data_IF_337620461243
#
_entry.id   IF_337620461243
#
_cell.length_a   1.000
_cell.length_b   1.000
_cell.length_c   1.000
_cell.angle_alpha   90.00
_cell.angle_beta   90.00
_cell.angle_gamma   90.00
#
_symmetry.space_group_name_H-M   'P 1'
#
loop_
_entity.id
_entity.type
_entity.pdbx_description
1 polymer ?
#
# COMPACT_ATOMS: atom_id res chain seq x y z
N UNK A 1 10.08 7.25 -28.18
CA UNK A 1 10.80 7.37 -26.95
C UNK A 1 10.59 5.84 -26.67
N UNK A 2 11.94 4.74 -26.25
CA UNK A 2 11.81 3.75 -26.46
C UNK A 2 11.69 3.61 -24.52
N UNK A 3 10.36 3.00 -24.08
CA UNK A 3 10.52 3.02 -22.71
C UNK A 3 11.73 1.85 -22.31
N UNK A 4 12.73 1.95 -21.78
CA UNK A 4 13.34 0.99 -21.16
C UNK A 4 13.02 0.12 -20.09
N UNK A 5 12.30 -1.18 -20.57
CA UNK A 5 11.94 -2.24 -19.36
C UNK A 5 12.89 -2.43 -18.18
N UNK A 6 12.35 -2.39 -17.22
CA UNK A 6 13.57 -2.34 -16.16
C UNK A 6 13.86 -4.15 -16.17
N UNK A 7 14.69 -4.64 -15.73
CA UNK A 7 14.60 -5.91 -15.76
C UNK A 7 14.38 -6.24 -14.00
N UNK A 8 13.45 -7.36 -14.19
CA UNK A 8 12.69 -7.64 -12.73
C UNK A 8 13.78 -8.16 -11.66
N UNK A 9 14.51 -7.24 -10.82
CA UNK A 9 15.71 -7.58 -9.94
C UNK A 9 14.78 -7.81 -8.54
N UNK A 10 13.28 -8.39 -8.26
CA UNK A 10 13.19 -8.30 -7.17
C UNK A 10 13.68 -8.95 -5.93
N UNK A 11 14.02 -10.39 -6.65
CA UNK A 11 14.66 -11.50 -6.18
C UNK A 11 15.96 -10.68 -5.27
N UNK A 12 16.89 -10.43 -6.12
CA UNK A 12 18.05 -9.73 -5.87
C UNK A 12 17.99 -8.40 -5.02
N UNK A 13 17.35 -8.18 -5.03
CA UNK A 13 16.96 -6.53 -4.02
C UNK A 13 16.61 -7.47 -2.56
N UNK A 14 16.20 -8.50 -2.75
CA UNK A 14 15.37 -9.14 -1.36
C UNK A 14 16.71 -9.87 -0.73
N UNK A 15 17.83 -10.46 -1.14
CA UNK A 15 18.75 -10.92 -1.07
C UNK A 15 19.73 -10.02 -0.69
N UNK A 16 20.11 -9.30 -1.30
CA UNK A 16 20.95 -8.13 -0.87
C UNK A 16 20.60 -7.72 0.82
N UNK A 17 19.42 -7.52 0.86
CA UNK A 17 19.10 -7.04 2.02
C UNK A 17 18.95 -8.24 3.79
N UNK A 18 19.14 -9.25 2.92
CA UNK A 18 18.71 -10.92 3.64
C UNK A 18 20.31 -10.80 4.11
N UNK A 19 21.37 -10.37 2.89
CA UNK A 19 22.53 -9.84 3.34
C UNK A 19 23.16 -9.20 4.41
N UNK A 20 23.04 -8.29 4.58
CA UNK A 20 22.98 -7.40 5.37
C UNK A 20 22.11 -7.40 7.39
N UNK A 21 21.27 -9.05 7.21
CA UNK A 21 20.74 -8.90 8.13
C UNK A 21 19.23 -8.49 8.28
N UNK A 22 18.41 -8.25 7.39
CA UNK A 22 17.53 -7.53 7.52
C UNK A 22 16.38 -8.91 7.78
N UNK A 23 15.61 -8.93 9.16
CA UNK A 23 15.03 -9.80 8.82
C UNK A 23 12.96 -9.89 8.69
N UNK A 24 12.96 -8.42 8.18
CA UNK A 24 11.58 -8.86 8.04
C UNK A 24 10.98 -7.06 6.89
N UNK A 25 10.43 -6.90 6.84
CA UNK A 25 10.10 -5.76 5.90
C UNK A 25 8.52 -5.84 5.47
N UNK A 26 7.90 -4.66 6.26
CA UNK A 26 6.69 -4.27 5.67
C UNK A 26 6.10 -3.53 4.25
N UNK A 27 6.07 -3.57 3.48
CA UNK A 27 5.05 -3.22 2.10
C UNK A 27 4.51 -2.65 2.50
N UNK A 28 4.13 -0.88 2.19
CA UNK A 28 3.20 0.07 2.17
C UNK A 28 2.10 -0.05 1.04
N UNK A 29 1.05 -0.07 1.42
CA UNK A 29 -0.63 0.23 0.43
C UNK A 29 -0.84 1.57 0.81
N UNK A 30 -0.98 2.28 -0.20
CA UNK A 30 -1.18 3.16 -0.15
C UNK A 30 -2.78 4.06 -0.95
N UNK A 31 -3.28 2.66 -1.59
CA UNK A 31 -4.95 3.27 -1.30
C UNK A 31 -5.22 1.46 -1.93
N UNK A 32 -6.41 1.42 -1.99
CA UNK A 32 -7.74 -0.66 -1.82
C UNK A 32 -6.31 -0.93 -2.92
N UNK A 33 -6.26 -0.89 -4.11
CA UNK A 33 -5.34 -1.34 -5.10
C UNK A 33 -3.87 -1.67 -4.63
N UNK A 34 -3.74 -0.94 -4.00
CA UNK A 34 -2.14 -1.18 -3.76
C UNK A 34 -2.00 -1.90 -2.79
N UNK A 35 -2.66 -1.90 -1.75
CA UNK A 35 -3.10 -2.74 -0.79
C UNK A 35 -3.12 -4.06 -1.12
N UNK A 36 -4.45 -4.68 -2.17
CA UNK A 36 -4.21 -5.98 -2.39
C UNK A 36 -2.62 -6.31 -2.97
N UNK A 37 -2.43 -5.56 -3.87
CA UNK A 37 -0.81 -5.84 -4.49
C UNK A 37 0.21 -5.84 -3.28
N UNK A 38 0.44 -5.42 -2.02
CA UNK A 38 1.19 -5.67 -0.96
C UNK A 38 1.05 -7.06 -0.44
N UNK A 39 0.09 -7.29 -0.09
CA UNK A 39 -0.63 -8.31 0.69
C UNK A 39 0.12 -9.64 -0.20
N UNK A 40 -0.41 -9.51 -1.76
CA UNK A 40 0.09 -10.52 -2.68
C UNK A 40 1.67 -10.34 -2.46
N UNK A 41 1.94 -9.62 -2.83
CA UNK A 41 4.20 -9.75 -2.50
C UNK A 41 4.21 -10.24 -1.21
N UNK A 42 3.41 -9.65 -0.23
CA UNK A 42 3.73 -10.29 1.03
C UNK A 42 3.34 -11.64 1.38
N UNK A 43 2.54 -12.69 0.82
CA UNK A 43 2.49 -13.49 0.70
C UNK A 43 3.74 -14.66 -0.13
N UNK A 44 4.61 -13.79 -1.17
CA UNK A 44 5.21 -14.63 -1.98
C UNK A 44 6.44 -14.66 -0.84
N UNK A 45 6.89 -14.15 0.11
CA UNK A 45 7.76 -14.76 0.99
C UNK A 45 7.85 -14.85 3.08
N UNK A 46 8.09 -15.52 3.43
CA UNK A 46 7.57 -15.35 4.99
C UNK A 46 7.82 -14.08 5.86
N UNK A 47 8.98 -13.43 5.15
CA UNK A 47 9.70 -12.18 5.55
C UNK A 47 9.21 -11.03 5.52
N UNK A 48 8.11 -11.15 4.46
CA UNK A 48 7.23 -9.80 3.74
C UNK A 48 5.76 -9.73 4.72
N UNK A 49 5.66 -8.68 4.84
CA UNK A 49 4.18 -8.22 5.42
C UNK A 49 3.62 -6.99 4.97
N UNK A 50 2.55 -6.87 4.81
CA UNK A 50 1.94 -5.59 4.46
C UNK A 50 1.23 -4.59 5.26
N UNK A 51 0.98 -3.34 4.91
CA UNK A 51 -0.09 -2.81 5.49
C UNK A 51 -1.53 -2.43 4.67
N UNK A 52 -2.71 -1.31 4.83
CA UNK A 52 -3.78 -1.93 4.32
C UNK A 52 -3.86 -0.41 4.91
N UNK A 53 -4.52 0.60 3.93
CA UNK A 53 -4.85 1.69 4.06
C UNK A 53 -4.94 3.10 2.76
N UNK A 54 -4.94 4.07 2.89
CA UNK A 54 -5.22 5.17 1.87
C UNK A 54 -4.33 6.07 2.41
N UNK A 55 -3.38 6.65 0.90
CA UNK A 55 -2.50 7.75 1.33
C UNK A 55 -3.16 9.03 1.67
N UNK A 56 -2.39 10.06 1.82
CA UNK A 56 -3.36 11.39 1.85
C UNK A 56 -3.45 11.88 0.56
N UNK A 57 -2.64 11.33 -0.80
CA UNK A 57 -2.53 11.93 -2.08
C UNK A 57 -3.43 10.76 -2.84
N UNK A 58 -4.17 9.79 -2.18
CA UNK A 58 -4.87 8.70 -2.86
C UNK A 58 -6.54 8.96 -1.92
N UNK A 59 -7.28 9.97 -1.29
CA UNK A 59 -7.95 10.56 -0.75
C UNK A 59 -9.48 10.59 -1.59
N UNK A 60 -8.95 11.04 -3.38
CA UNK A 60 -9.89 11.20 -3.69
C UNK A 60 -10.29 9.56 -4.65
N UNK A 61 -9.78 8.92 -4.62
CA UNK A 61 -10.22 7.50 -4.58
C UNK A 61 -11.88 6.78 -3.93
N UNK A 62 -11.83 7.28 -2.53
CA UNK A 62 -13.30 7.59 -1.88
C UNK A 62 -14.39 8.13 -2.92
N UNK A 63 -13.55 9.12 -3.46
CA UNK A 63 -15.13 10.10 -4.75
C UNK A 63 -15.52 8.92 -5.85
N UNK A 64 -14.26 7.80 -6.28
CA UNK A 64 -14.99 6.84 -7.38
C UNK A 64 -16.34 5.87 -6.67
N UNK A 65 -16.80 6.27 -5.82
CA UNK A 65 -17.72 5.06 -5.24
C UNK A 65 -18.78 6.19 -4.40
N UNK A 66 -20.28 5.62 -5.20
CA UNK A 66 -21.43 6.48 -4.62
C UNK A 66 -21.62 6.66 -3.26
N UNK A 67 -20.69 5.70 -2.40
CA UNK A 67 -20.42 5.65 -0.92
C UNK A 67 -19.35 5.72 -0.28
N UNK A 68 -18.43 6.72 0.30
CA UNK A 68 -17.36 6.55 0.74
C UNK A 68 -17.21 5.43 1.64
N UNK A 69 -18.53 4.68 2.41
CA UNK A 69 -18.59 3.78 3.34
C UNK A 69 -17.91 2.13 2.85
N UNK A 70 -18.14 2.58 1.70
CA UNK A 70 -18.03 1.37 0.65
C UNK A 70 -16.44 1.11 0.31
N UNK A 71 -15.74 1.86 -0.10
CA UNK A 71 -14.41 1.75 -0.04
C UNK A 71 -13.79 1.61 1.15
N UNK A 72 -14.11 2.31 2.62
CA UNK A 72 -13.91 1.96 3.45
C UNK A 72 -13.88 0.17 3.94
N UNK A 73 -14.96 -0.11 3.14
CA UNK A 73 -15.65 -1.62 4.11
C UNK A 73 -14.81 -2.27 3.26
N UNK A 74 -14.29 -2.10 2.05
CA UNK A 74 -12.99 -2.58 0.94
C UNK A 74 -12.12 -3.14 2.00
N UNK A 75 -11.49 -1.29 2.37
CA UNK A 75 -10.13 -1.79 3.02
C UNK A 75 -10.51 -2.62 4.11
N UNK A 76 -11.29 -2.81 4.58
CA UNK A 76 -11.63 -3.62 5.89
C UNK A 76 -11.78 -5.30 5.77
N UNK A 77 -12.63 -5.22 4.27
CA UNK A 77 -12.27 -6.73 3.96
C UNK A 77 -10.84 -7.06 3.55
N UNK A 78 -10.14 -6.24 3.13
CA UNK A 78 -8.26 -6.48 2.70
C UNK A 78 -7.70 -6.52 3.61
N UNK A 79 -7.94 -5.87 5.22
CA UNK A 79 -7.41 -6.12 6.42
C UNK A 79 -7.78 -7.75 6.75
N UNK A 80 -9.07 -7.96 6.04
CA UNK A 80 -9.45 -9.36 7.14
C UNK A 80 -8.73 -10.91 6.14
N UNK A 81 -9.17 -10.42 4.70
CA UNK A 81 -8.34 -11.53 3.84
C UNK A 81 -7.01 -11.66 3.73
N UNK A 82 -6.69 -10.05 4.04
CA UNK A 82 -5.02 -10.57 4.46
C UNK A 82 -4.63 -11.05 5.45
N UNK A 83 -5.17 -11.68 6.69
CA UNK A 83 -4.63 -12.61 7.65
C UNK A 83 -3.66 -11.69 8.49
N UNK A 84 -2.59 -13.06 8.40
CA UNK A 84 -1.43 -12.37 9.48
C UNK A 84 -0.37 -11.39 8.63
N UNK A 85 -0.20 -11.76 7.41
CA UNK A 85 0.52 -10.62 6.50
C UNK A 85 0.06 -8.84 6.54
N UNK A 86 -1.01 -8.60 7.24
CA UNK A 86 -1.20 -7.43 7.32
C UNK A 86 -0.58 -7.14 8.67
N UNK A 87 -0.33 -5.69 9.08
CA UNK A 87 0.60 -6.29 10.44
C UNK A 87 0.38 -4.81 10.66
N UNK A 88 -0.39 -3.86 10.01
CA UNK A 88 -0.46 -2.46 10.35
C UNK A 88 -1.63 -1.79 9.58
N UNK A 89 -1.93 -0.52 9.45
CA UNK A 89 -3.00 0.10 8.65
C UNK A 89 -2.30 1.21 8.51
N UNK A 90 -2.54 1.77 7.17
CA UNK A 90 -1.88 2.93 6.68
C UNK A 90 -1.50 2.20 5.53
N UNK A 91 -1.05 3.30 4.61
CA UNK A 91 0.01 4.68 4.82
C UNK A 91 -1.31 5.13 5.19
N UNK A 92 -1.29 6.04 6.00
CA UNK A 92 -2.09 7.38 6.08
C UNK A 92 -1.78 8.53 7.02
N UNK A 93 -2.17 9.36 7.20
CA UNK A 93 -2.18 10.65 7.48
C UNK A 93 -2.54 12.35 6.93
N UNK A 94 -1.58 12.97 6.93
CA UNK A 94 -1.65 14.23 6.09
C UNK A 94 -0.65 14.80 5.58
N UNK A 95 -0.61 15.35 4.42
CA UNK A 95 0.45 15.63 3.26
C UNK A 95 0.37 17.58 3.03
N UNK A 96 0.63 18.61 4.31
CA UNK A 96 0.17 19.88 3.80
C UNK A 96 0.47 20.33 2.96
N UNK A 97 1.65 20.34 1.74
CA UNK A 97 2.77 20.42 0.92
C UNK A 97 2.23 20.35 -0.77
N UNK A 98 1.25 19.62 -0.51
CA UNK A 98 0.48 19.19 -2.38
C UNK A 98 -0.50 20.16 -2.38
N UNK A 99 -0.30 21.32 -3.03
CA UNK A 99 -1.01 22.22 -3.83
C UNK A 99 -2.10 22.17 -4.62
N UNK A 100 -2.19 20.58 -5.16
CA UNK A 100 -3.60 20.10 -5.92
C UNK A 100 -4.25 18.73 -5.48
N UNK A 101 -3.93 18.68 -4.84
CA UNK A 101 -4.75 17.54 -3.84
C UNK A 101 -5.60 17.75 -2.84
N UNK A 102 -5.51 19.19 -2.56
CA UNK A 102 -6.55 19.83 -1.37
C UNK A 102 -8.16 19.52 -1.97
N UNK A 103 -8.69 18.28 -1.40
CA UNK A 103 -9.61 18.38 -1.09
C UNK A 103 -9.65 19.25 0.89
N UNK A 104 -10.52 20.29 0.79
CA UNK A 104 -10.62 20.98 1.93
C UNK A 104 -11.42 19.89 3.01
N UNK A 105 -10.34 19.72 3.74
CA UNK A 105 -11.14 19.09 5.52
C UNK A 105 -12.60 19.32 5.20
N UNK A 106 -13.58 18.62 4.85
CA UNK A 106 -14.49 18.77 4.84
C UNK A 106 -15.00 18.52 6.60
N UNK A 107 -15.23 19.66 7.19
CA UNK A 107 -15.85 20.00 8.36
C UNK A 107 -17.47 19.14 8.61
#
# INVERSE_FOLDING_TARGET
>A
MRVMKFIDDFKLVLERAVKVGLESIIITGGSLSESEKAIQIANSNDRLYATVGCHPTRVNEFDNYSDPQAYYDNLVKAVKNGGSKVVAIGECGLVPYFSSTSLPLKK
#
